data_IF_435392171158
#
_entry.id   IF_435392171158
#
_cell.length_a   1.000
_cell.length_b   1.000
_cell.length_c   1.000
_cell.angle_alpha   90.00
_cell.angle_beta   90.00
_cell.angle_gamma   90.00
#
_symmetry.space_group_name_H-M   'P 1'
#
loop_
_entity.id
_entity.type
_entity.pdbx_description
1 polymer ?
#
# COMPACT_ATOMS: atom_id res chain seq x y z
N UNK A 1 -5.76 -9.35 12.82
CA UNK A 1 -5.83 -9.78 11.23
C UNK A 1 -5.22 -10.64 10.32
N UNK A 2 -5.34 -11.79 9.93
CA UNK A 2 -4.34 -12.05 9.80
C UNK A 2 -3.21 -11.36 8.79
N UNK A 3 -1.81 -12.01 8.19
CA UNK A 3 -0.88 -11.66 7.85
C UNK A 3 -1.62 -11.53 5.98
N UNK A 4 -2.30 -11.97 5.40
CA UNK A 4 -2.96 -11.79 4.22
C UNK A 4 -4.36 -11.21 4.10
N UNK A 5 -4.97 -10.25 5.47
CA UNK A 5 -6.36 -9.64 5.49
C UNK A 5 -6.09 -8.57 5.26
N UNK A 6 -7.34 -7.92 4.85
CA UNK A 6 -7.27 -6.42 5.02
C UNK A 6 -8.88 -5.99 5.11
N UNK A 7 -9.37 -5.08 6.31
CA UNK A 7 -11.02 -4.62 5.83
C UNK A 7 -11.04 -3.48 5.15
N UNK A 8 -11.88 -3.91 4.23
CA UNK A 8 -12.97 -2.11 3.79
C UNK A 8 -13.80 -2.32 3.55
N UNK A 9 -14.10 -0.88 4.68
CA UNK A 9 -15.27 -0.05 4.62
C UNK A 9 -15.36 1.30 3.92
N UNK A 10 -16.48 0.69 3.23
CA UNK A 10 -17.47 2.10 2.02
C UNK A 10 -18.90 2.48 2.76
N UNK A 11 -18.47 3.53 2.68
CA UNK A 11 -19.77 4.79 3.09
C UNK A 11 -19.85 5.22 4.27
N UNK A 12 -18.73 5.25 4.80
CA UNK A 12 -18.58 6.10 6.12
C UNK A 12 -18.75 7.58 6.17
N UNK A 13 -19.73 7.71 7.19
CA UNK A 13 -20.05 9.82 7.20
C UNK A 13 -18.60 9.84 8.62
N UNK A 14 -18.48 11.19 8.01
CA UNK A 14 -18.16 11.76 9.38
C UNK A 14 -18.73 13.11 10.31
N UNK A 15 -18.92 12.52 11.74
CA UNK A 15 -19.68 13.33 12.15
C UNK A 15 -19.02 14.74 12.56
N UNK A 16 -17.99 14.40 12.98
CA UNK A 16 -17.45 15.56 13.91
C UNK A 16 -15.81 16.08 13.54
N UNK A 17 -15.50 16.70 13.57
CA UNK A 17 -14.38 17.78 13.69
C UNK A 17 -13.04 17.28 14.97
N UNK A 18 -12.05 17.52 14.95
CA UNK A 18 -11.01 17.52 16.13
C UNK A 18 -10.05 18.56 15.77
N UNK A 19 -8.95 18.71 16.80
CA UNK A 19 -7.60 19.40 16.48
C UNK A 19 -7.39 18.68 17.87
N UNK A 20 -5.78 18.83 17.42
CA UNK A 20 -4.80 17.93 18.57
C UNK A 20 -4.83 16.40 17.98
N UNK A 21 -3.89 15.91 18.82
CA UNK A 21 -3.39 14.27 18.33
C UNK A 21 -3.12 13.88 19.85
N UNK A 22 -3.31 12.34 20.31
CA UNK A 22 -3.09 11.86 21.70
C UNK A 22 -3.13 12.58 22.86
N UNK A 23 -2.64 13.19 23.52
CA UNK A 23 -3.14 13.85 24.76
C UNK A 23 -3.94 15.08 24.38
N UNK A 24 -3.30 15.41 23.08
CA UNK A 24 -4.07 16.91 22.70
C UNK A 24 -5.25 16.95 21.76
N UNK A 25 -5.53 15.46 21.97
CA UNK A 25 -6.81 15.39 20.74
C UNK A 25 -7.86 16.34 21.88
N UNK A 26 -8.82 16.92 20.89
CA UNK A 26 -10.38 17.35 21.33
C UNK A 26 -11.13 17.77 20.16
N UNK A 27 -12.75 17.15 20.63
CA UNK A 27 -13.68 17.43 19.36
C UNK A 27 -13.53 19.24 19.62
N UNK A 28 -13.91 19.57 18.42
CA UNK A 28 -13.63 20.80 17.55
C UNK A 28 -15.23 21.17 17.29
N UNK A 29 -16.11 20.37 17.24
CA UNK A 29 -17.47 20.42 16.94
C UNK A 29 -18.13 19.87 15.94
N UNK A 30 -19.57 19.68 15.66
CA UNK A 30 -19.91 19.20 14.55
C UNK A 30 -19.58 19.05 13.13
N UNK A 31 -19.63 18.42 12.42
CA UNK A 31 -19.45 17.76 10.67
C UNK A 31 -20.45 17.67 10.45
N UNK A 32 -21.33 18.20 9.16
CA UNK A 32 -22.02 17.84 7.94
C UNK A 32 -21.15 17.56 7.17
N UNK A 33 -21.45 15.65 6.49
CA UNK A 33 -20.54 15.40 5.46
C UNK A 33 -21.18 15.74 4.12
N UNK A 34 -20.75 16.47 3.75
CA UNK A 34 -21.47 16.99 2.03
C UNK A 34 -20.95 15.99 1.38
N UNK A 35 -20.22 14.82 1.46
CA UNK A 35 -19.99 14.10 0.33
C UNK A 35 -20.85 13.13 -0.36
N UNK A 36 -21.13 12.96 -2.35
CA UNK A 36 -21.90 12.54 -2.47
C UNK A 36 -22.30 11.03 -2.38
N UNK A 37 -23.24 10.32 -2.20
CA UNK A 37 -23.54 9.26 -2.34
C UNK A 37 -23.09 8.11 -3.39
N UNK A 38 -22.90 7.21 -3.65
CA UNK A 38 -22.91 6.00 -4.79
C UNK A 38 -24.54 5.79 -4.47
N UNK A 39 -24.58 4.58 -6.06
CA UNK A 39 -25.96 3.92 -6.56
C UNK A 39 -26.70 3.36 -5.17
N UNK A 40 -25.61 2.75 -4.09
CA UNK A 40 -26.28 2.34 -2.80
C UNK A 40 -26.90 3.03 -1.92
N UNK A 41 -26.77 4.40 -1.72
CA UNK A 41 -26.92 5.25 -1.11
C UNK A 41 -25.80 5.46 0.34
N UNK A 42 -24.50 4.71 -0.13
CA UNK A 42 -23.09 4.79 0.56
C UNK A 42 -22.46 6.33 0.46
N UNK A 43 -22.04 7.12 1.54
CA UNK A 43 -21.07 8.05 1.40
C UNK A 43 -19.61 7.51 0.38
N UNK A 44 -19.53 8.68 -0.83
CA UNK A 44 -18.38 7.99 -1.55
C UNK A 44 -16.84 8.08 -0.41
N UNK A 45 -16.69 7.58 0.27
CA UNK A 45 -15.81 7.37 1.45
C UNK A 45 -15.52 5.80 1.68
N UNK A 46 -14.29 5.57 1.25
CA UNK A 46 -13.51 4.07 1.20
C UNK A 46 -12.40 4.34 1.88
N UNK A 47 -12.57 3.52 3.01
CA UNK A 47 -11.31 3.32 4.04
C UNK A 47 -11.15 2.21 4.11
N UNK A 48 -9.80 1.64 3.68
CA UNK A 48 -9.56 0.22 4.45
C UNK A 48 -8.18 0.21 5.41
N UNK A 49 -8.76 -1.04 6.55
CA UNK A 49 -7.61 -0.81 7.63
C UNK A 49 -6.65 -2.20 7.23
N UNK A 50 -5.23 -1.63 7.50
CA UNK A 50 -4.36 -2.53 7.40
C UNK A 50 -3.32 -2.63 8.58
N UNK A 51 -2.65 -3.33 9.50
CA UNK A 51 -2.24 -3.56 10.14
C UNK A 51 -0.41 -3.46 10.08
N UNK A 52 0.30 -2.67 10.28
CA UNK A 52 2.00 -2.90 10.79
C UNK A 52 2.27 -4.27 12.05
N UNK A 53 3.37 -3.99 11.76
CA UNK A 53 4.42 -5.14 12.84
C UNK A 53 4.31 -4.15 13.89
N UNK A 54 4.31 -4.75 15.07
CA UNK A 54 4.58 -3.43 16.30
C UNK A 54 5.95 -4.24 16.89
N UNK A 55 6.28 -2.95 17.45
CA UNK A 55 8.16 -3.28 18.06
C UNK A 55 8.94 -3.41 16.89
N UNK A 56 9.12 -3.03 15.97
CA UNK A 56 9.91 -3.14 14.49
C UNK A 56 11.28 -3.51 14.16
N UNK A 57 11.74 -2.35 15.44
CA UNK A 57 13.13 -2.84 16.07
C UNK A 57 14.05 -3.07 14.58
N UNK A 58 15.37 -3.75 14.99
CA UNK A 58 15.86 -4.16 13.50
C UNK A 58 15.39 -4.92 12.93
N UNK A 59 14.62 -5.99 13.16
CA UNK A 59 13.91 -7.00 12.68
C UNK A 59 13.59 -6.70 11.46
N UNK A 60 12.78 -5.61 11.36
CA UNK A 60 11.91 -4.91 10.44
C UNK A 60 12.86 -4.65 9.14
N UNK A 61 14.24 -4.81 8.82
CA UNK A 61 15.16 -5.06 8.05
C UNK A 61 15.43 -6.51 7.36
N UNK A 62 15.02 -7.53 8.35
CA UNK A 62 14.53 -8.89 7.91
C UNK A 62 13.83 -9.31 6.52
N UNK A 63 14.37 -9.80 5.68
CA UNK A 63 13.35 -10.02 4.40
C UNK A 63 11.96 -10.89 4.80
N UNK A 64 12.09 -11.18 5.74
CA UNK A 64 10.36 -12.19 5.97
C UNK A 64 9.75 -10.98 6.40
N UNK A 65 9.79 -9.94 7.56
CA UNK A 65 9.44 -8.69 7.71
C UNK A 65 9.00 -7.78 6.47
N UNK A 66 9.92 -7.80 5.99
CA UNK A 66 9.64 -6.45 4.53
C UNK A 66 8.66 -7.32 3.52
N UNK A 67 8.47 -8.71 3.30
CA UNK A 67 7.76 -8.97 2.38
C UNK A 67 6.36 -9.30 2.94
N UNK A 68 6.50 -9.73 4.57
CA UNK A 68 4.83 -9.50 5.41
C UNK A 68 4.86 -7.52 5.45
N UNK A 69 4.78 -6.99 5.43
CA UNK A 69 4.40 -5.45 5.45
C UNK A 69 4.28 -5.31 4.20
N UNK A 70 4.70 -5.39 3.09
CA UNK A 70 4.39 -5.45 1.72
C UNK A 70 3.68 -6.22 0.98
N UNK A 71 3.23 -7.68 1.52
CA UNK A 71 2.19 -8.25 1.58
C UNK A 71 0.93 -7.72 2.03
N UNK A 72 0.73 -7.18 3.06
CA UNK A 72 -0.68 -6.54 3.99
C UNK A 72 -1.02 -5.22 3.37
N UNK A 73 -0.05 -4.24 2.76
CA UNK A 73 -0.13 -2.86 2.10
C UNK A 73 -0.72 -3.47 0.67
N UNK A 74 0.12 -4.73 0.39
CA UNK A 74 -0.60 -4.83 -1.27
C UNK A 74 -1.92 -5.21 -1.16
N UNK A 75 -2.36 -6.18 -0.12
CA UNK A 75 -3.28 -6.83 0.72
C UNK A 75 -4.37 -5.45 0.83
N UNK A 76 -4.16 -4.71 1.18
CA UNK A 76 -4.97 -3.42 1.06
C UNK A 76 -5.64 -2.64 0.16
N UNK A 77 -4.56 -2.39 -0.74
CA UNK A 77 -4.24 -1.70 -1.58
C UNK A 77 -5.12 -2.31 -3.08
N UNK A 78 -5.20 -3.81 -2.82
CA UNK A 78 -6.04 -4.81 -4.08
C UNK A 78 -7.03 -4.33 -4.64
N UNK A 79 -7.29 -3.30 -5.53
CA UNK A 79 -8.87 -3.31 -6.18
C UNK A 79 -9.44 -4.50 -7.03
N UNK A 80 -10.37 -5.20 -5.91
CA UNK A 80 -10.67 -6.41 -6.34
C UNK A 80 -12.25 -6.26 -7.64
N UNK A 81 -12.19 -5.07 -7.98
CA UNK A 81 -13.38 -4.67 -9.00
C UNK A 81 -12.53 -4.95 -10.54
N UNK A 82 -11.22 -4.19 -10.07
CA UNK A 82 -10.58 -4.68 -11.60
C UNK A 82 -9.60 -6.19 -11.70
N UNK A 83 -10.11 -6.76 -10.56
CA UNK A 83 -9.26 -8.16 -10.56
C UNK A 83 -10.23 -9.28 -11.63
N UNK A 84 -10.00 -9.27 -12.56
CA UNK A 84 -10.58 -10.53 -13.92
C UNK A 84 -9.50 -11.95 -13.32
N UNK A 85 -10.11 -12.26 -12.71
CA UNK A 85 -9.50 -13.41 -11.87
C UNK A 85 -9.01 -14.72 -13.12
N UNK A 86 -9.28 -14.43 -13.99
CA UNK A 86 -8.62 -14.97 -15.26
C UNK A 86 -7.51 -14.40 -15.64
N UNK A 87 -6.83 -13.53 -15.28
CA UNK A 87 -5.30 -12.85 -16.07
C UNK A 87 -4.24 -12.70 -15.36
N UNK A 88 -4.46 -13.05 -13.91
CA UNK A 88 -3.39 -13.05 -13.21
C UNK A 88 -2.80 -14.72 -13.01
N UNK A 89 -3.20 -15.70 -13.76
CA UNK A 89 -2.52 -16.94 -13.93
C UNK A 89 -2.46 -17.68 -14.86
N UNK A 90 -2.68 -16.04 -16.35
CA UNK A 90 -2.56 -17.12 -17.65
C UNK A 90 -1.21 -17.14 -18.63
N UNK A 91 0.32 -16.48 -18.01
CA UNK A 91 1.47 -16.75 -18.13
C UNK A 91 1.81 -17.54 -17.01
N UNK A 92 1.76 -18.85 -17.32
CA UNK A 92 2.83 -19.83 -16.34
C UNK A 92 2.84 -21.06 -17.16
N UNK A 93 3.02 -21.39 -18.29
CA UNK A 93 3.29 -22.92 -19.33
C UNK A 93 3.89 -23.63 -18.65
N UNK A 94 3.62 -24.40 -17.75
CA UNK A 94 3.64 -25.81 -17.55
C UNK A 94 3.20 -26.69 -18.19
N UNK A 95 3.43 -27.74 -19.40
CA UNK A 95 2.80 -28.20 -20.19
C UNK A 95 3.41 -29.48 -19.54
N UNK A 96 2.07 -30.30 -18.31
CA UNK A 96 2.25 -31.65 -17.84
C UNK A 96 1.29 -32.37 -17.12
N UNK A 97 0.18 -33.20 -18.07
CA UNK A 97 -0.31 -34.51 -17.57
C UNK A 97 -1.50 -34.55 -17.10
N UNK A 98 -2.79 -34.61 -17.74
CA UNK A 98 -3.55 -35.77 -17.62
C UNK A 98 -4.38 -36.33 -16.42
N UNK A 99 -5.21 -36.64 -16.10
CA UNK A 99 -6.67 -36.95 -16.68
C UNK A 99 -7.73 -37.27 -15.53
N UNK A 100 -9.05 -36.76 -15.79
CA UNK A 100 -9.97 -36.76 -15.06
C UNK A 100 -11.32 -37.04 -15.89
N UNK A 101 -11.85 -37.70 -17.10
CA UNK A 101 -12.76 -37.55 -17.44
C UNK A 101 -14.00 -37.95 -16.99
N UNK A 102 -15.18 -36.90 -16.53
CA UNK A 102 -16.23 -37.19 -16.19
C UNK A 102 -17.48 -36.24 -16.29
N UNK A 103 -18.14 -37.20 -16.63
CA UNK A 103 -19.48 -36.69 -17.62
C UNK A 103 -20.75 -35.65 -17.69
N UNK A 104 -21.00 -35.25 -18.88
CA UNK A 104 -22.23 -34.34 -18.94
C UNK A 104 -23.46 -34.29 -18.04
N UNK A 105 -23.82 -33.29 -17.75
CA UNK A 105 -24.95 -32.86 -17.20
C UNK A 105 -25.13 -31.61 -17.70
N UNK A 106 -25.87 -31.06 -19.14
CA UNK A 106 -26.15 -29.57 -18.76
C UNK A 106 -27.12 -29.11 -18.53
N UNK A 107 -27.29 -28.16 -17.41
CA UNK A 107 -28.38 -27.57 -16.55
C UNK A 107 -27.31 -26.10 -16.81
N UNK A 108 -28.26 -25.19 -17.24
CA UNK A 108 -28.14 -23.81 -17.66
C UNK A 108 -28.31 -23.23 -16.39
N UNK A 109 -27.38 -22.90 -15.49
CA UNK A 109 -27.14 -21.81 -14.23
C UNK A 109 -26.67 -20.30 -14.88
N UNK A 110 -27.90 -19.92 -15.08
CA UNK A 110 -27.15 -18.41 -14.77
C UNK A 110 -26.49 -17.93 -13.76
N UNK A 111 -25.30 -17.81 -14.66
CA UNK A 111 -23.78 -17.26 -13.46
C UNK A 111 -24.85 -16.00 -12.33
N UNK A 112 -24.63 -16.05 -11.72
CA UNK A 112 -25.67 -15.02 -10.68
C UNK A 112 -25.16 -13.29 -11.27
N UNK A 113 -25.88 -12.43 -11.69
CA UNK A 113 -25.60 -11.45 -12.20
C UNK A 113 -24.37 -10.55 -11.59
N UNK A 114 -23.60 -10.79 -12.49
CA UNK A 114 -21.97 -10.23 -12.38
C UNK A 114 -22.38 -9.22 -11.28
N UNK A 115 -21.59 -9.45 -10.20
CA UNK A 115 -21.58 -8.26 -8.88
C UNK A 115 -20.90 -6.88 -9.88
N UNK A 116 -21.59 -6.13 -10.74
CA UNK A 116 -21.84 -5.01 -11.68
C UNK A 116 -21.77 -3.70 -10.58
N UNK A 117 -20.61 -3.78 -9.97
CA UNK A 117 -20.52 -2.81 -8.32
C UNK A 117 -20.09 -1.65 -9.26
N UNK A 118 -20.94 -0.61 -9.15
CA UNK A 118 -20.53 0.70 -9.41
C UNK A 118 -19.25 1.28 -10.05
N UNK A 119 -19.68 0.99 -11.46
CA UNK A 119 -19.01 1.57 -12.51
C UNK A 119 -19.41 3.46 -12.12
N UNK A 120 -18.12 3.57 -11.61
CA UNK A 120 -17.56 5.00 -11.40
C UNK A 120 -16.69 5.16 -12.38
N UNK A 121 -17.59 5.74 -13.78
CA UNK A 121 -16.46 5.81 -15.34
C UNK A 121 -15.21 6.47 -15.24
N UNK A 122 -14.98 6.89 -14.43
CA UNK A 122 -13.37 7.28 -14.46
C UNK A 122 -12.47 6.56 -13.05
N UNK A 123 -12.96 5.25 -13.27
CA UNK A 123 -12.18 4.51 -11.51
C UNK A 123 -10.85 4.55 -11.90
N UNK A 124 -9.85 5.36 -11.65
CA UNK A 124 -8.31 5.65 -11.07
C UNK A 124 -8.37 6.20 -9.45
N UNK A 125 -9.20 5.40 -8.88
CA UNK A 125 -8.81 5.72 -7.73
C UNK A 125 -7.41 5.52 -6.97
N UNK A 126 -6.53 6.37 -6.56
CA UNK A 126 -5.20 6.56 -5.78
C UNK A 126 -5.32 5.96 -4.31
N UNK A 127 -3.96 6.21 -3.61
CA UNK A 127 -4.04 5.65 -2.18
C UNK A 127 -4.08 6.65 -1.50
N UNK A 128 -4.83 7.49 -0.59
CA UNK A 128 -4.17 8.30 0.43
C UNK A 128 -3.77 7.34 1.43
N UNK A 129 -2.24 7.74 1.97
CA UNK A 129 -1.57 6.86 3.02
C UNK A 129 -0.82 8.09 3.93
N UNK A 130 -0.23 7.57 5.35
CA UNK A 130 1.15 8.18 5.63
C UNK A 130 1.98 7.14 6.15
N UNK A 131 2.54 8.05 7.57
CA UNK A 131 3.54 7.18 8.33
C UNK A 131 2.87 5.61 9.16
N UNK A 132 2.61 5.01 8.19
CA UNK A 132 1.91 3.92 8.26
C UNK A 132 2.76 2.57 9.20
N UNK A 133 2.63 2.65 11.00
CA UNK A 133 3.24 1.72 12.03
C UNK A 133 4.79 2.43 12.56
N UNK A 134 4.97 3.38 12.07
CA UNK A 134 6.16 4.40 12.16
C UNK A 134 5.83 4.97 13.57
N UNK A 135 4.46 5.56 14.48
CA UNK A 135 4.55 5.53 15.47
C UNK A 135 5.23 4.83 16.40
N UNK A 136 3.50 4.88 17.49
CA UNK A 136 3.48 3.53 18.54
C UNK A 136 4.21 2.35 18.00
N UNK A 137 4.25 1.55 16.82
CA UNK A 137 4.80 0.51 16.54
C UNK A 137 6.47 0.53 16.26
N UNK A 138 6.56 1.44 15.79
CA UNK A 138 8.35 2.38 15.48
C UNK A 138 8.73 1.55 14.78
N UNK A 139 8.16 1.51 13.35
CA UNK A 139 8.92 1.51 11.95
C UNK A 139 9.69 2.64 11.33
N UNK A 140 10.52 2.48 10.50
CA UNK A 140 11.37 3.16 9.61
C UNK A 140 10.49 3.64 8.66
N UNK A 141 10.25 5.15 9.06
CA UNK A 141 9.53 6.06 8.00
C UNK A 141 9.85 5.91 6.38
N UNK A 142 10.90 5.72 6.21
CA UNK A 142 12.19 5.72 5.04
C UNK A 142 11.26 4.60 4.55
N UNK A 143 11.66 3.40 5.14
CA UNK A 143 11.31 2.03 4.58
C UNK A 143 9.77 1.51 4.59
N UNK A 144 9.00 1.78 5.00
CA UNK A 144 7.50 2.10 5.29
C UNK A 144 6.85 2.72 4.00
N UNK A 145 7.64 3.73 3.91
CA UNK A 145 6.95 4.72 2.66
C UNK A 145 7.74 3.87 1.12
N UNK A 146 9.09 3.17 1.19
CA UNK A 146 9.20 2.34 -0.06
C UNK A 146 7.88 1.29 -0.36
N UNK A 147 8.08 0.31 1.01
CA UNK A 147 7.01 -0.44 1.12
C UNK A 147 5.86 -0.73 0.83
N UNK A 148 4.87 0.75 0.80
CA UNK A 148 3.81 1.03 0.14
C UNK A 148 4.18 1.79 -0.95
N UNK A 149 4.79 2.22 -1.41
CA UNK A 149 4.91 2.54 -2.34
C UNK A 149 5.64 1.12 -3.73
N UNK A 150 5.72 0.44 -3.38
CA UNK A 150 5.69 -0.75 -3.78
C UNK A 150 4.51 -1.88 -4.20
N UNK A 151 3.65 -1.57 -2.81
CA UNK A 151 2.68 -2.69 -2.69
C UNK A 151 1.19 -1.91 -3.70
N UNK A 152 1.36 -0.76 -3.77
CA UNK A 152 0.37 0.36 -4.65
C UNK A 152 0.96 0.23 -6.09
N UNK A 153 2.08 0.32 -6.86
CA UNK A 153 2.63 -0.09 -8.02
C UNK A 153 2.17 -1.62 -8.29
N UNK A 154 2.45 -2.46 -7.80
CA UNK A 154 1.89 -3.88 -7.75
C UNK A 154 0.30 -4.25 -8.00
N UNK A 155 -0.36 -2.76 -7.19
CA UNK A 155 -1.92 -3.28 -7.10
C UNK A 155 -2.23 -2.26 -7.88
N UNK A 156 -1.83 -1.83 -9.26
CA UNK A 156 -1.49 -0.50 -10.38
C UNK A 156 -2.79 0.08 -9.90
N UNK A 157 -2.46 0.77 -8.72
CA UNK A 157 -2.72 2.06 -8.04
C UNK A 157 -1.86 3.34 -9.06
N UNK A 158 -2.98 4.23 -9.76
CA UNK A 158 -2.54 5.22 -10.50
C UNK A 158 -1.75 6.17 -9.66
N UNK A 159 -2.20 6.58 -8.42
CA UNK A 159 -0.96 7.45 -7.37
C UNK A 159 -1.08 7.06 -5.94
N UNK A 160 -0.62 7.83 -5.32
CA UNK A 160 -0.17 7.77 -4.18
C UNK A 160 0.08 8.95 -3.65
N UNK A 161 -1.19 9.77 -2.83
CA UNK A 161 -0.90 10.57 -1.81
C UNK A 161 -0.36 10.54 -0.58
N UNK A 162 1.13 10.55 -0.16
CA UNK A 162 1.27 10.54 1.39
C UNK A 162 1.70 11.61 1.94
N UNK A 163 1.23 11.16 3.14
CA UNK A 163 0.70 12.49 4.20
C UNK A 163 2.27 12.16 5.17
N UNK A 164 3.34 12.96 5.52
CA UNK A 164 4.46 13.10 5.90
C UNK A 164 4.14 13.15 7.30
N UNK A 165 2.91 14.24 7.73
CA UNK A 165 3.27 14.79 9.16
C UNK A 165 4.07 15.07 9.79
N UNK A 166 5.20 16.04 8.35
CA UNK A 166 6.26 17.11 8.97
C UNK A 166 7.55 16.14 9.40
N UNK A 167 7.29 15.10 9.29
CA UNK A 167 8.37 14.39 9.51
C UNK A 167 10.00 14.40 8.99
N UNK A 168 10.97 14.70 9.55
CA UNK A 168 11.97 15.37 9.03
C UNK A 168 13.00 14.19 8.07
N UNK A 169 12.68 12.85 8.53
CA UNK A 169 13.08 11.88 7.39
C UNK A 169 13.11 11.91 6.33
N UNK A 170 11.49 12.25 6.17
CA UNK A 170 11.02 12.38 4.82
C UNK A 170 11.23 13.45 3.76
N UNK A 171 11.93 14.51 4.43
CA UNK A 171 11.50 15.79 3.74
C UNK A 171 12.18 15.61 2.16
N UNK A 172 13.23 14.49 1.56
CA UNK A 172 13.57 14.63 0.95
C UNK A 172 12.63 13.49 -0.24
N UNK A 173 11.25 13.27 0.48
CA UNK A 173 10.57 12.11 -0.16
C UNK A 173 10.22 12.43 -2.01
N UNK A 174 10.10 13.75 -1.78
CA UNK A 174 9.58 14.24 -3.59
C UNK A 174 11.03 14.07 -4.48
N UNK A 175 11.97 14.59 -3.86
CA UNK A 175 13.09 14.48 -4.58
C UNK A 175 13.88 12.70 -5.12
N UNK A 176 13.63 12.28 -4.00
CA UNK A 176 13.47 10.75 -4.18
C UNK A 176 12.71 10.03 -5.20
N UNK A 177 11.73 10.40 -4.92
CA UNK A 177 10.69 9.80 -6.30
C UNK A 177 10.22 10.21 -7.21
N UNK A 178 10.85 11.60 -7.67
CA UNK A 178 11.18 12.08 -8.99
C UNK A 178 12.44 11.26 -9.68
N UNK A 179 13.25 11.33 -8.66
CA UNK A 179 14.78 10.96 -8.88
C UNK A 179 14.28 9.16 -9.94
N UNK A 180 13.74 8.56 -8.87
CA UNK A 180 13.10 7.14 -9.62
C UNK A 180 12.42 6.83 -10.35
N UNK A 181 11.64 7.93 -10.30
CA UNK A 181 10.57 7.39 -11.44
C UNK A 181 11.34 8.09 -12.71
N UNK A 182 12.18 9.23 -12.95
CA UNK A 182 13.31 9.44 -13.83
C UNK A 182 14.17 8.08 -14.49
N UNK A 183 14.15 7.21 -13.62
CA UNK A 183 15.42 5.70 -13.91
C UNK A 183 14.49 4.96 -14.37
N UNK A 184 12.94 5.11 -14.41
CA UNK A 184 12.02 4.21 -14.82
C UNK A 184 12.40 3.12 -14.36
N UNK A 185 12.37 2.45 -13.07
CA UNK A 185 12.24 1.35 -12.09
C UNK A 185 11.43 0.87 -12.07
N UNK A 186 11.19 -0.46 -12.07
CA UNK A 186 10.17 -1.69 -11.93
C UNK A 186 10.27 -1.39 -10.52
N UNK A 187 8.76 -2.03 -10.27
CA UNK A 187 8.75 -2.73 -8.85
C UNK A 187 9.64 -3.35 -8.48
N UNK A 188 10.34 -4.13 -9.49
CA UNK A 188 11.24 -5.31 -8.92
C UNK A 188 12.72 -5.10 -8.99
N UNK A 189 13.49 -3.78 -9.60
CA UNK A 189 14.17 -2.93 -9.44
C UNK A 189 14.07 -1.83 -8.02
N UNK A 190 12.96 -1.29 -7.54
CA UNK A 190 13.06 -0.52 -6.45
C UNK A 190 12.87 -1.63 -5.31
N UNK A 191 12.30 -3.31 -5.41
CA UNK A 191 12.38 -4.24 -4.34
C UNK A 191 14.03 -4.46 -4.11
N UNK A 192 14.71 -5.11 -5.00
CA UNK A 192 16.02 -5.22 -4.89
C UNK A 192 17.31 -4.08 -4.48
N UNK A 193 16.50 -3.05 -4.49
CA UNK A 193 17.35 -1.96 -3.82
C UNK A 193 17.12 -1.72 -2.29
N UNK A 194 15.87 -2.13 -2.34
CA UNK A 194 14.94 -1.85 -0.47
C UNK A 194 15.68 -3.08 0.31
N UNK A 195 15.78 -4.55 -0.34
CA UNK A 195 16.12 -5.74 -0.05
C UNK A 195 17.84 -5.30 0.32
N UNK A 196 18.91 -4.90 -0.78
CA UNK A 196 20.12 -4.56 -0.51
C UNK A 196 20.18 -4.07 0.41
N UNK A 197 19.40 -2.36 0.54
CA UNK A 197 19.93 -1.62 1.93
C UNK A 197 19.67 -2.36 3.25
N UNK A 198 18.10 -2.93 3.31
CA UNK A 198 17.93 -3.86 4.21
C UNK A 198 19.39 -4.57 5.22
N UNK A 199 19.50 -5.48 4.13
CA UNK A 199 20.64 -6.59 4.19
C UNK A 199 21.59 -5.76 5.13
N UNK A 200 22.42 -4.36 4.43
CA UNK A 200 23.20 -4.01 5.10
C UNK A 200 23.14 -3.30 6.47
N UNK A 201 21.46 -2.62 6.42
CA UNK A 201 20.73 -2.24 7.28
C UNK A 201 21.42 -3.03 8.71
N UNK A 202 20.62 -4.51 8.36
CA UNK A 202 20.38 -5.53 9.78
C UNK A 202 22.01 -5.50 9.90
N UNK A 203 22.94 -5.85 9.51
CA UNK A 203 24.05 -6.38 9.43
C UNK A 203 25.56 -5.38 10.01
N UNK A 204 24.54 -4.11 10.42
CA UNK A 204 25.02 -2.52 10.56
C UNK A 204 26.32 -2.41 9.98
N UNK A 205 26.75 -2.81 8.27
CA UNK A 205 27.56 -2.64 7.05
C UNK A 205 26.75 -0.51 6.93
N UNK A 206 25.88 -0.44 7.27
CA UNK A 206 25.48 0.66 7.04
C UNK A 206 24.60 1.15 8.17
N UNK A 207 25.19 2.88 8.64
CA UNK A 207 23.99 3.66 9.18
C UNK A 207 23.38 4.40 9.27
N UNK A 208 23.12 4.99 7.51
CA UNK A 208 22.74 5.63 6.46
C UNK A 208 21.12 5.40 6.68
N UNK A 209 20.12 6.14 6.44
CA UNK A 209 18.57 6.15 6.22
C UNK A 209 18.62 5.62 4.39
N UNK A 210 17.60 5.08 4.56
CA UNK A 210 17.66 4.85 2.80
C UNK A 210 17.57 5.74 1.97
N UNK A 211 17.15 7.17 2.06
CA UNK A 211 17.42 7.92 1.31
C UNK A 211 18.47 8.25 0.90
N UNK A 212 19.36 9.16 1.89
CA UNK A 212 21.12 8.87 2.26
C UNK A 212 21.78 8.09 1.44
N UNK A 213 21.50 6.93 1.54
CA UNK A 213 22.04 5.21 1.18
C UNK A 213 21.63 5.27 -0.64
N UNK A 214 20.10 5.37 -0.79
CA UNK A 214 20.09 5.13 -2.33
C UNK A 214 20.56 6.29 -3.00
N UNK A 215 20.93 7.44 -3.22
CA UNK A 215 20.83 8.80 -3.48
C UNK A 215 21.79 9.68 -2.59
N UNK A 216 23.04 9.37 -2.33
CA UNK A 216 24.20 9.97 -1.07
C UNK A 216 24.52 11.47 -1.85
N UNK A 217 24.26 11.85 -3.25
CA UNK A 217 24.41 13.08 -3.83
C UNK A 217 23.53 14.14 -3.37
N UNK A 218 22.37 13.74 -2.96
CA UNK A 218 21.12 14.83 -2.15
C UNK A 218 21.61 15.40 -1.03
N UNK A 219 22.25 14.16 -0.26
CA UNK A 219 22.75 14.82 0.75
C UNK A 219 24.20 14.99 1.11
N UNK A 220 25.24 15.24 0.17
CA UNK A 220 26.26 16.01 -0.10
C UNK A 220 26.07 17.22 0.17
N UNK A 221 25.09 18.14 -0.38
CA UNK A 221 25.02 19.17 -0.35
C UNK A 221 24.67 20.24 0.95
N UNK A 222 25.18 19.26 2.04
CA UNK A 222 24.58 20.61 3.31
C UNK A 222 25.72 20.07 4.45
N UNK A 223 26.63 20.05 3.45
CA UNK A 223 28.35 19.38 4.40
C UNK A 223 28.94 20.56 3.87
N UNK A 224 28.89 21.91 3.26
CA UNK A 224 30.01 23.23 2.70
C UNK A 224 29.08 24.61 3.51
#
# INVERSE_FOLDING_TARGET
>A
MEDNEAIEIVGAERFSNYTGYASSFRFSGDYVDKRDVDSFGRRRTRIVAIDALCNAGMGQYELKYLLRETNKAFCGFLDQSKCDHKRLFRDGGLKGSQCIQADRDDDMDEAPPRLLWCEDPENKIGIATGNWGCGAFGGDPEIKTIVQWLAASQALRPSVSYYTCGLKSLQNLNQLSQWISLHGWTVGDLWNMLVEYSSQRFNRETNLGFFAWLLPSLFSQEAT
#
